data_IF_390298049870
#
_entry.id   IF_390298049870
#
_cell.length_a   1.000
_cell.length_b   1.000
_cell.length_c   1.000
_cell.angle_alpha   90.00
_cell.angle_beta   90.00
_cell.angle_gamma   90.00
#
_symmetry.space_group_name_H-M   'P 1'
#
loop_
_entity.id
_entity.type
_entity.pdbx_description
1 polymer ?
#
# COMPACT_ATOMS: atom_id res chain seq x y z
N UNK A 1 -64.18 12.75 17.14
CA UNK A 1 -64.73 13.62 18.64
C UNK A 1 -63.12 14.52 18.38
N UNK A 2 -63.20 15.83 18.55
CA UNK A 2 -61.90 16.66 18.31
C UNK A 2 -60.98 16.51 19.54
N UNK A 3 -59.69 16.05 19.41
CA UNK A 3 -58.37 16.11 20.03
C UNK A 3 -57.77 17.53 20.70
N UNK A 4 -58.81 18.09 21.50
CA UNK A 4 -59.19 19.64 21.75
C UNK A 4 -58.51 19.44 23.25
N UNK A 5 -58.56 18.35 24.01
CA UNK A 5 -58.88 18.96 25.47
C UNK A 5 -57.44 17.73 26.40
N UNK A 6 -56.50 17.36 25.59
CA UNK A 6 -55.04 17.35 26.81
C UNK A 6 -54.34 17.59 25.90
N UNK A 7 -53.52 18.97 26.81
CA UNK A 7 -52.39 19.78 26.16
C UNK A 7 -50.85 18.75 26.26
N UNK A 8 -50.88 17.45 26.72
CA UNK A 8 -49.82 16.81 26.96
C UNK A 8 -50.16 15.35 26.27
N UNK A 9 -51.05 15.16 25.41
CA UNK A 9 -51.09 14.10 25.10
C UNK A 9 -50.06 13.39 23.70
N UNK A 10 -48.91 12.43 24.39
CA UNK A 10 -48.15 12.26 23.10
C UNK A 10 -48.13 11.07 22.48
N UNK A 11 -48.42 11.29 21.12
CA UNK A 11 -48.75 9.87 20.12
C UNK A 11 -47.17 8.86 20.21
N UNK A 12 -47.09 8.08 20.60
CA UNK A 12 -46.05 7.44 21.12
C UNK A 12 -45.77 6.27 20.01
N UNK A 13 -46.12 5.84 18.96
CA UNK A 13 -46.79 5.53 17.74
C UNK A 13 -45.56 5.90 17.03
N UNK A 14 -45.31 7.03 16.58
CA UNK A 14 -44.21 7.26 15.85
C UNK A 14 -42.64 7.27 16.22
N UNK A 15 -42.69 7.10 17.75
CA UNK A 15 -41.50 6.68 18.64
C UNK A 15 -41.01 5.74 18.82
N UNK A 16 -41.58 4.73 18.62
CA UNK A 16 -41.26 3.12 18.37
C UNK A 16 -40.45 3.42 17.49
N UNK A 17 -39.15 2.25 18.05
CA UNK A 17 -38.13 1.71 17.12
C UNK A 17 -38.42 1.15 15.84
N UNK A 18 -37.76 1.90 14.93
CA UNK A 18 -38.26 0.91 13.54
C UNK A 18 -36.63 0.25 13.21
N UNK A 19 -36.86 -0.59 12.47
CA UNK A 19 -35.11 -1.40 11.86
C UNK A 19 -35.25 -0.23 10.42
N UNK A 20 -34.24 0.04 10.79
CA UNK A 20 -33.48 1.32 9.02
C UNK A 20 -33.36 0.11 7.82
N UNK A 21 -33.66 0.49 6.88
CA UNK A 21 -33.52 -0.17 5.43
C UNK A 21 -32.04 -0.05 5.29
N UNK A 22 -31.33 -1.18 5.02
CA UNK A 22 -29.93 -1.43 5.23
C UNK A 22 -29.60 -1.98 3.40
N UNK A 23 -30.37 -1.86 2.43
CA UNK A 23 -30.33 -2.26 1.06
C UNK A 23 -28.91 -1.49 0.45
N UNK A 24 -28.53 -2.10 -0.02
CA UNK A 24 -27.32 -1.00 -0.90
C UNK A 24 -27.12 -0.22 -1.33
N UNK A 25 -28.73 0.06 -2.04
CA UNK A 25 -28.95 1.24 -2.57
C UNK A 25 -29.73 2.33 -1.96
N UNK A 26 -30.33 2.21 -0.77
CA UNK A 26 -31.04 2.90 -0.01
C UNK A 26 -29.14 3.81 1.02
N UNK A 27 -28.60 2.80 1.44
CA UNK A 27 -26.61 3.37 2.06
C UNK A 27 -26.27 4.38 0.85
N UNK A 28 -25.92 3.86 -0.13
CA UNK A 28 -25.32 4.65 -1.22
C UNK A 28 -26.30 6.03 -1.64
N UNK A 29 -27.48 6.14 -1.40
CA UNK A 29 -28.14 7.00 -1.62
C UNK A 29 -28.29 7.74 -0.31
N UNK A 30 -28.26 7.32 0.78
CA UNK A 30 -27.79 8.63 2.08
C UNK A 30 -26.38 8.68 2.00
N UNK A 31 -25.69 7.82 1.62
CA UNK A 31 -23.75 8.41 1.27
C UNK A 31 -23.71 9.44 0.96
N UNK A 32 -24.68 9.28 -0.44
CA UNK A 32 -24.33 10.92 -1.73
C UNK A 32 -24.84 11.79 -1.01
N UNK A 33 -26.33 11.46 -0.39
CA UNK A 33 -27.10 12.90 0.22
C UNK A 33 -25.75 13.81 1.40
N UNK A 34 -25.50 12.66 2.10
CA UNK A 34 -24.44 13.12 3.43
C UNK A 34 -23.39 13.38 2.66
N UNK A 35 -22.81 12.80 1.62
CA UNK A 35 -21.47 13.75 0.98
C UNK A 35 -21.67 15.20 -0.11
N UNK A 36 -22.68 15.33 -0.48
CA UNK A 36 -23.44 16.77 -1.00
C UNK A 36 -23.81 17.72 0.44
N UNK A 37 -23.65 17.24 1.67
CA UNK A 37 -23.87 18.22 2.51
C UNK A 37 -22.20 18.46 3.20
N UNK A 38 -21.65 17.69 3.08
CA UNK A 38 -20.08 17.77 3.78
C UNK A 38 -19.70 16.37 4.44
N UNK A 39 -20.53 15.41 5.26
CA UNK A 39 -20.47 14.25 5.77
C UNK A 39 -19.90 13.38 4.88
N UNK A 40 -18.31 13.85 4.68
CA UNK A 40 -17.17 12.62 3.87
C UNK A 40 -16.93 11.66 5.11
N UNK A 41 -16.45 10.58 4.92
CA UNK A 41 -15.88 9.55 5.63
C UNK A 41 -14.55 10.24 5.73
N UNK A 42 -13.41 10.60 7.27
CA UNK A 42 -12.75 10.80 7.38
C UNK A 42 -11.56 10.07 8.30
N UNK A 43 -11.99 8.66 8.23
CA UNK A 43 -11.48 7.13 8.56
C UNK A 43 -10.24 6.88 7.47
N UNK A 44 -9.42 7.08 8.13
CA UNK A 44 -7.40 6.82 7.44
C UNK A 44 -8.09 5.20 6.65
N UNK A 45 -8.14 6.09 5.34
CA UNK A 45 -7.91 5.08 4.13
C UNK A 45 -6.28 4.58 4.06
N UNK A 46 -6.46 3.19 4.40
CA UNK A 46 -5.00 2.61 3.72
C UNK A 46 -4.38 2.35 3.02
N UNK A 47 -3.10 3.46 2.44
CA UNK A 47 -2.89 3.44 0.98
C UNK A 47 -1.92 2.22 0.83
N UNK A 48 -1.87 1.40 -0.23
CA UNK A 48 -1.33 0.30 -0.51
C UNK A 48 0.28 0.81 -0.67
N UNK A 49 0.78 -0.48 0.39
CA UNK A 49 2.14 -0.48 0.59
C UNK A 49 3.47 -0.15 -0.89
N UNK A 50 4.46 0.26 -1.05
CA UNK A 50 5.14 0.48 -2.27
C UNK A 50 5.09 -1.05 -2.35
N UNK A 51 4.93 -1.44 -3.81
CA UNK A 51 5.48 -2.62 -4.28
C UNK A 51 6.65 -3.43 -4.28
N UNK A 52 7.29 -4.33 -4.09
CA UNK A 52 8.39 -4.72 -3.96
C UNK A 52 9.34 -4.90 -4.88
N UNK A 53 10.74 -4.30 -4.98
CA UNK A 53 11.46 -4.01 -5.78
C UNK A 53 11.75 -5.14 -6.35
N UNK A 54 12.09 -4.94 -8.15
CA UNK A 54 12.26 -5.91 -8.75
C UNK A 54 13.55 -6.76 -8.31
N UNK A 55 13.45 -8.32 -7.99
CA UNK A 55 14.43 -8.87 -7.52
C UNK A 55 15.87 -9.00 -8.71
N UNK A 56 16.69 -8.17 -8.55
CA UNK A 56 17.83 -8.14 -9.55
C UNK A 56 18.49 -8.64 -9.61
N UNK A 57 18.42 -9.94 -9.03
CA UNK A 57 19.83 -11.31 -9.07
C UNK A 57 20.89 -10.31 -8.35
N UNK A 58 21.09 -9.67 -8.07
CA UNK A 58 22.42 -8.99 -7.73
C UNK A 58 23.15 -9.53 -6.81
N UNK A 59 24.13 -10.41 -6.65
CA UNK A 59 24.79 -10.57 -5.78
C UNK A 59 25.47 -9.89 -4.89
N UNK A 60 25.39 -9.88 -2.89
CA UNK A 60 26.06 -9.13 -2.15
C UNK A 60 27.16 -10.56 -2.18
N UNK A 61 28.07 -10.13 -2.65
CA UNK A 61 29.27 -10.92 -1.99
C UNK A 61 29.71 -10.56 -0.81
N UNK A 62 30.64 -11.45 0.08
CA UNK A 62 31.35 -11.20 1.09
C UNK A 62 32.44 -11.29 0.68
N UNK A 63 33.19 -10.10 0.60
CA UNK A 63 34.66 -10.05 0.72
C UNK A 63 35.26 -9.61 1.41
N UNK A 64 37.02 -9.50 1.38
CA UNK A 64 37.74 -8.91 2.40
C UNK A 64 38.05 -7.24 2.49
N UNK A 65 37.71 -6.56 2.95
CA UNK A 65 38.15 -5.03 3.00
C UNK A 65 38.54 -4.03 2.34
N UNK A 66 40.31 -4.91 2.08
CA UNK A 66 40.82 -4.11 0.95
C UNK A 66 40.36 -4.61 -0.66
N UNK A 67 39.87 -5.92 -0.72
CA UNK A 67 38.97 -6.18 -2.05
C UNK A 67 37.91 -5.42 -2.41
N UNK A 68 37.34 -5.43 -1.40
CA UNK A 68 35.49 -4.35 -1.29
C UNK A 68 36.08 -3.37 -1.90
N UNK A 69 37.27 -2.24 -1.48
CA UNK A 69 37.34 -0.87 -1.73
C UNK A 69 38.17 -1.07 -3.25
N UNK A 70 38.98 -1.86 -3.84
CA UNK A 70 39.06 -2.50 -5.23
C UNK A 70 38.36 -2.40 -6.03
N UNK A 71 37.31 -3.50 -5.93
CA UNK A 71 35.87 -3.29 -6.41
C UNK A 71 35.08 -1.93 -6.57
N UNK A 72 35.14 -1.33 -5.74
CA UNK A 72 34.36 -0.36 -5.05
C UNK A 72 34.88 0.80 -6.16
N UNK A 73 36.21 1.07 -6.15
CA UNK A 73 36.77 1.70 -7.05
C UNK A 73 36.86 1.78 -8.79
N UNK A 74 36.40 0.38 -9.30
CA UNK A 74 36.36 -0.27 -10.32
C UNK A 74 35.28 -0.03 -10.82
N UNK A 75 34.08 -0.38 -10.15
CA UNK A 75 32.61 0.32 -10.30
C UNK A 75 32.61 1.11 -10.50
N UNK A 76 32.94 1.83 -9.75
CA UNK A 76 32.88 4.17 -10.13
C UNK A 76 33.55 4.23 -11.26
N UNK A 77 34.71 3.36 -11.39
CA UNK A 77 35.29 4.10 -12.77
C UNK A 77 34.36 3.53 -14.05
N UNK A 78 33.73 2.61 -14.16
CA UNK A 78 33.06 2.08 -14.92
C UNK A 78 31.89 2.90 -15.08
N UNK A 79 31.23 3.11 -13.95
CA UNK A 79 29.62 3.61 -13.75
C UNK A 79 28.74 2.51 -13.72
N UNK A 80 29.87 1.37 -12.98
CA UNK A 80 28.56 -0.36 -13.14
C UNK A 80 27.75 -0.04 -11.47
N UNK A 81 27.02 -1.05 -11.07
CA UNK A 81 27.17 -1.44 -10.02
C UNK A 81 28.23 -2.66 -9.33
N UNK A 82 28.83 -2.96 -8.12
CA UNK A 82 29.79 -3.24 -7.63
C UNK A 82 29.27 -5.19 -8.19
N UNK A 83 28.37 -5.70 -8.45
CA UNK A 83 27.90 -6.61 -8.45
C UNK A 83 28.24 -6.93 -10.61
N UNK A 84 28.25 -6.15 -10.63
CA UNK A 84 28.17 -6.94 -12.25
C UNK A 84 30.01 -7.13 -12.62
N UNK A 85 31.16 -5.68 -11.55
CA UNK A 85 32.29 -6.17 -11.50
C UNK A 85 32.59 -8.14 -10.83
N UNK A 86 31.99 -8.30 -10.32
CA UNK A 86 32.29 -9.95 -9.07
C UNK A 86 31.19 -11.08 -10.72
N UNK A 87 30.50 -10.50 -11.29
CA UNK A 87 29.87 -11.34 -12.61
C UNK A 87 30.90 -11.45 -13.89
N UNK A 88 31.51 -10.08 -13.68
CA UNK A 88 32.50 -10.14 -14.79
C UNK A 88 33.95 -11.07 -14.55
N UNK A 89 34.30 -10.83 -13.23
CA UNK A 89 35.22 -12.11 -12.80
C UNK A 89 34.99 -13.40 -12.92
N UNK A 90 33.20 -13.28 -12.31
CA UNK A 90 33.10 -14.80 -12.35
C UNK A 90 33.45 -16.18 -13.61
N UNK A 91 33.11 -14.65 -14.99
CA UNK A 91 33.38 -15.59 -16.03
C UNK A 91 34.44 -15.38 -16.84
N UNK A 92 35.54 -14.75 -16.39
CA UNK A 92 36.78 -14.79 -16.56
C UNK A 92 37.46 -16.25 -15.54
N UNK A 93 37.05 -16.32 -14.34
CA UNK A 93 37.31 -17.65 -13.82
C UNK A 93 37.04 -18.69 -14.36
N UNK A 94 35.94 -18.94 -14.72
CA UNK A 94 35.20 -20.00 -15.40
C UNK A 94 36.25 -20.31 -16.75
N UNK A 95 36.44 -18.89 -17.55
CA UNK A 95 36.84 -19.35 -19.05
C UNK A 95 38.23 -19.92 -18.59
N UNK A 96 39.29 -19.58 -17.87
CA UNK A 96 40.14 -19.61 -17.32
C UNK A 96 40.76 -20.99 -16.88
N UNK A 97 39.70 -21.76 -16.54
CA UNK A 97 39.62 -23.23 -15.52
C UNK A 97 38.96 -23.74 -15.90
N UNK A 98 37.89 -23.60 -17.00
CA UNK A 98 37.22 -24.51 -18.14
C UNK A 98 36.89 -23.82 -19.49
N UNK A 99 38.63 -24.37 -20.27
CA UNK A 99 38.59 -23.80 -21.18
C UNK A 99 38.27 -24.97 -22.43
N UNK A 100 36.52 -24.97 -22.72
CA UNK A 100 36.13 -25.88 -23.24
C UNK A 100 36.54 -24.94 -25.28
#
# INVERSE_FOLDING_TARGET
MSNEDKPFTIDLRQLKSRNKDGSPQVVQRVDAAGEGLGFVDRSAKKQRGRRPSPRTGQVHAKVLPHVAEEIGNEARRRGVQQGVVIEDAWALYVKANNPD
#
